data_IF_644350859539
#
_entry.id   IF_644350859539
#
_cell.length_a   1.000
_cell.length_b   1.000
_cell.length_c   1.000
_cell.angle_alpha   90.00
_cell.angle_beta   90.00
_cell.angle_gamma   90.00
#
_symmetry.space_group_name_H-M   'P 1'
#
loop_
_entity.id
_entity.type
_entity.pdbx_description
1 polymer ?
#
# COMPACT_ATOMS: atom_id res chain seq x y z
N UNK A 1 -6.60 -1.27 31.08
CA UNK A 1 -6.00 -0.90 30.06
C UNK A 1 -5.94 -2.21 28.97
N UNK A 2 -7.28 -1.81 27.82
CA UNK A 2 -7.22 -2.87 27.17
C UNK A 2 -6.41 -3.18 25.99
N UNK A 3 -5.62 -4.34 25.89
CA UNK A 3 -4.66 -4.83 24.98
C UNK A 3 -5.31 -4.41 23.59
N UNK A 4 -4.35 -3.77 22.71
CA UNK A 4 -5.27 -4.08 21.10
C UNK A 4 -4.95 -5.42 20.82
N UNK A 5 -6.04 -5.99 20.14
CA UNK A 5 -6.09 -6.85 19.71
C UNK A 5 -5.32 -7.11 18.35
N UNK A 6 -4.56 -8.19 17.75
CA UNK A 6 -3.91 -8.92 16.87
C UNK A 6 -4.94 -8.43 15.29
N UNK A 7 -5.53 -8.79 15.25
CA UNK A 7 -6.60 -8.10 13.82
C UNK A 7 -6.76 -6.85 14.10
N UNK A 8 -6.99 -6.18 15.39
CA UNK A 8 -7.34 -4.31 15.10
C UNK A 8 -5.77 -3.66 15.27
N UNK A 9 -4.54 -4.84 15.58
CA UNK A 9 -3.34 -3.99 14.47
C UNK A 9 -3.05 -4.22 13.02
N UNK A 10 -3.37 -5.20 12.63
CA UNK A 10 -3.53 -5.08 11.29
C UNK A 10 -4.40 -3.90 10.66
N UNK A 11 -5.81 -4.27 10.72
CA UNK A 11 -6.11 -2.98 10.20
C UNK A 11 -5.76 -1.38 9.84
N UNK A 12 -4.89 -1.36 11.42
CA UNK A 12 -4.07 -0.04 11.87
C UNK A 12 -2.92 -0.29 10.84
N UNK A 13 -2.33 -1.32 10.69
CA UNK A 13 -1.05 -1.09 9.97
C UNK A 13 -1.51 -1.06 8.49
N UNK A 14 -2.83 -1.69 7.84
CA UNK A 14 -3.31 -1.22 6.61
C UNK A 14 -3.52 0.29 6.72
N UNK A 15 -4.15 0.86 7.22
CA UNK A 15 -4.78 1.98 7.62
C UNK A 15 -3.57 2.96 7.14
N UNK A 16 -2.16 2.94 8.08
CA UNK A 16 -0.83 3.31 7.90
C UNK A 16 -0.24 3.42 6.75
N UNK A 17 -0.56 2.04 6.17
CA UNK A 17 0.18 2.01 4.75
C UNK A 17 -0.54 2.69 3.93
N UNK A 18 -2.14 3.26 3.71
CA UNK A 18 -3.18 4.20 3.20
C UNK A 18 -1.91 5.61 3.23
N UNK A 19 -1.49 5.77 4.12
CA UNK A 19 -0.43 7.31 3.82
C UNK A 19 0.64 7.57 2.61
N UNK A 20 0.73 6.36 2.22
CA UNK A 20 1.31 6.21 0.89
C UNK A 20 0.30 6.16 -0.54
N UNK A 21 -0.76 6.87 -0.29
CA UNK A 21 -1.63 6.49 -1.74
C UNK A 21 -0.66 6.94 -3.15
N UNK A 22 -0.55 6.70 -3.89
CA UNK A 22 -0.38 6.85 -5.25
C UNK A 22 1.18 7.64 -5.37
N UNK A 23 1.84 7.99 -3.78
CA UNK A 23 3.59 8.28 -4.10
C UNK A 23 4.28 6.76 -4.23
N UNK A 24 4.28 5.41 -4.18
CA UNK A 24 4.58 4.10 -3.71
C UNK A 24 5.19 4.10 -5.21
N UNK A 25 4.32 3.97 -6.07
CA UNK A 25 4.74 3.06 -7.61
C UNK A 25 6.16 3.63 -8.08
N UNK A 26 6.54 2.46 -8.98
CA UNK A 26 6.59 1.56 -8.94
C UNK A 26 6.20 0.37 -7.05
N UNK A 27 6.44 0.58 -6.23
CA UNK A 27 6.72 -0.21 -4.88
C UNK A 27 5.12 -0.12 -4.51
N UNK A 28 4.83 -1.54 -4.04
CA UNK A 28 3.49 -1.27 -2.95
C UNK A 28 3.49 -0.35 -2.02
N UNK A 29 2.21 -0.11 -0.97
CA UNK A 29 1.95 0.71 -0.41
C UNK A 29 2.33 -0.70 0.88
N UNK A 30 3.10 -0.03 1.89
CA UNK A 30 3.61 -0.27 3.50
C UNK A 30 3.39 0.08 4.31
N UNK A 31 2.82 -0.55 5.26
CA UNK A 31 2.51 0.18 7.00
C UNK A 31 3.15 -0.63 7.65
N UNK A 32 3.97 -0.39 9.05
CA UNK A 32 4.78 -0.99 9.96
C UNK A 32 4.17 -0.66 11.34
N UNK A 33 3.97 -1.40 12.26
CA UNK A 33 3.64 -0.40 13.77
C UNK A 33 4.74 -1.14 14.74
N UNK A 34 5.56 -1.03 15.29
CA UNK A 34 6.12 -1.30 16.88
C UNK A 34 4.89 -1.24 18.18
N UNK A 35 4.65 -2.31 18.62
CA UNK A 35 3.96 -2.55 19.30
C UNK A 35 4.77 -3.23 20.95
N UNK A 36 4.32 -2.39 21.72
CA UNK A 36 5.11 -2.45 23.08
C UNK A 36 4.00 -2.93 24.49
N UNK A 37 4.04 -3.77 25.17
CA UNK A 37 2.78 -3.78 26.25
C UNK A 37 1.78 -4.12 25.81
N UNK A 38 1.28 -4.20 24.43
CA UNK A 38 -0.13 -3.96 23.83
C UNK A 38 -0.17 -2.96 22.98
N UNK A 39 0.27 -1.76 23.22
CA UNK A 39 0.10 -0.85 22.61
C UNK A 39 1.03 -0.01 21.32
N UNK A 40 0.80 0.49 20.54
CA UNK A 40 1.26 0.75 19.86
C UNK A 40 2.36 1.80 19.27
N UNK A 41 3.16 2.10 19.51
CA UNK A 41 4.74 2.99 20.17
C UNK A 41 5.11 3.48 18.98
N UNK A 42 4.98 2.95 17.69
CA UNK A 42 5.88 3.73 16.70
C UNK A 42 5.04 2.94 15.08
N UNK A 43 4.67 4.05 14.32
CA UNK A 43 4.26 4.18 12.96
C UNK A 43 5.58 4.20 12.27
N UNK A 44 5.51 3.26 11.06
CA UNK A 44 6.17 3.93 9.68
C UNK A 44 4.96 3.47 8.36
N UNK A 45 5.62 4.22 7.58
CA UNK A 45 4.64 3.82 6.11
C UNK A 45 5.84 4.15 5.18
N UNK A 46 5.86 3.09 4.14
CA UNK A 46 6.99 3.64 2.80
C UNK A 46 6.33 4.92 2.40
N UNK A 47 6.64 5.57 2.18
CA UNK A 47 6.42 7.14 1.50
C UNK A 47 6.41 7.61 -0.42
N UNK A 48 7.62 6.58 -0.71
CA UNK A 48 7.59 6.93 -1.86
C UNK A 48 8.76 5.90 -2.39
N UNK A 49 8.54 5.22 -3.47
CA UNK A 49 9.32 4.49 -4.60
C UNK A 49 11.17 5.19 -4.17
N UNK A 50 11.76 4.37 -3.79
CA UNK A 50 13.31 4.39 -3.33
C UNK A 50 13.46 5.21 -1.85
N UNK A 51 12.63 5.60 -1.50
CA UNK A 51 12.90 6.15 0.09
C UNK A 51 12.71 4.66 0.88
N UNK A 52 12.94 5.12 2.37
CA UNK A 52 12.91 3.57 3.26
C UNK A 52 11.46 2.98 3.23
N UNK A 53 11.83 1.49 3.71
CA UNK A 53 10.48 0.71 3.87
C UNK A 53 9.94 1.23 5.29
N UNK A 54 8.76 0.32 5.03
CA UNK A 54 7.82 0.77 6.66
C UNK A 54 8.48 0.69 7.46
N UNK A 55 9.32 -0.55 7.42
CA UNK A 55 9.62 -1.50 8.90
C UNK A 55 10.52 -0.35 9.30
N UNK A 56 11.47 0.04 8.45
CA UNK A 56 12.76 1.05 8.83
C UNK A 56 12.03 2.43 9.17
N UNK A 57 11.23 3.00 8.28
CA UNK A 57 10.61 3.93 9.18
C UNK A 57 10.01 3.94 10.30
N UNK A 58 9.73 2.87 10.92
CA UNK A 58 8.71 2.33 12.36
C UNK A 58 10.15 2.73 13.48
N UNK A 59 10.85 1.74 12.59
CA UNK A 59 12.33 1.71 13.45
C UNK A 59 12.62 3.27 13.95
N UNK A 60 12.92 3.80 12.72
CA UNK A 60 13.34 5.28 12.78
C UNK A 60 12.38 6.14 14.03
N UNK A 61 11.74 6.23 13.34
CA UNK A 61 10.63 7.06 14.58
C UNK A 61 10.20 6.69 15.41
N UNK A 62 10.93 5.48 15.87
CA UNK A 62 10.88 4.97 17.53
C UNK A 62 12.18 5.62 18.37
N UNK A 63 13.10 6.03 17.31
CA UNK A 63 14.35 6.85 18.06
C UNK A 63 14.88 5.60 19.24
N UNK A 64 14.71 4.94 19.37
CA UNK A 64 15.41 4.10 20.19
C UNK A 64 15.50 2.37 19.65
N UNK A 65 16.20 1.84 20.29
CA UNK A 65 15.75 0.22 19.94
C UNK A 65 14.80 -0.33 20.99
N UNK A 66 13.80 -1.56 20.35
CA UNK A 66 12.64 -1.81 20.67
C UNK A 66 12.65 -2.48 22.48
N UNK A 67 11.69 -2.52 22.89
CA UNK A 67 11.73 -3.41 24.21
C UNK A 67 11.75 -4.75 24.11
N UNK A 68 12.60 -5.78 24.66
CA UNK A 68 12.72 -7.35 24.51
C UNK A 68 11.15 -7.91 24.11
N UNK A 69 10.21 -7.26 24.99
CA UNK A 69 8.77 -7.74 24.67
C UNK A 69 7.97 -7.45 23.30
N UNK A 70 8.92 -6.16 22.61
CA UNK A 70 8.14 -5.29 21.50
C UNK A 70 8.19 -6.50 20.37
N UNK A 71 6.70 -6.40 19.36
CA UNK A 71 6.53 -6.86 18.57
C UNK A 71 6.35 -5.97 17.33
N UNK A 72 6.86 -6.23 16.13
CA UNK A 72 6.61 -6.04 14.86
C UNK A 72 5.07 -6.11 13.41
N UNK A 73 4.69 -5.22 13.65
CA UNK A 73 2.93 -5.78 12.81
C UNK A 73 3.04 -4.78 11.32
N UNK A 74 2.95 -5.69 9.91
CA UNK A 74 3.75 -5.28 8.45
C UNK A 74 2.34 -5.56 7.74
N UNK A 75 2.26 -4.62 7.00
CA UNK A 75 0.96 -4.99 6.32
C UNK A 75 1.26 -5.93 4.81
N UNK A 76 2.20 -5.89 4.57
CA UNK A 76 2.91 -6.92 3.78
C UNK A 76 4.31 -7.74 4.13
N UNK A 77 4.11 -8.64 3.11
CA UNK A 77 5.86 -9.57 3.25
C UNK A 77 6.97 -8.77 3.47
N UNK A 78 7.75 -8.75 4.47
CA UNK A 78 9.18 -7.97 4.86
C UNK A 78 9.54 -8.46 3.48
N UNK A 79 10.47 -7.30 2.66
CA UNK A 79 11.36 -7.74 1.52
C UNK A 79 12.17 -8.56 2.07
N UNK A 80 12.87 -9.32 1.68
CA UNK A 80 13.99 -10.36 1.38
C UNK A 80 15.41 -10.61 0.66
N UNK A 81 15.13 -9.64 -0.48
CA UNK A 81 16.39 -9.17 -1.16
C UNK A 81 16.69 -8.07 -1.65
N UNK A 82 18.02 -7.61 -1.73
CA UNK A 82 18.84 -6.26 -1.90
C UNK A 82 18.74 -5.81 -3.08
N UNK A 83 17.58 -4.75 -2.88
CA UNK A 83 17.08 -3.85 -4.00
C UNK A 83 18.02 -2.75 -4.05
N UNK A 84 17.23 -1.33 -3.93
CA UNK A 84 17.47 -0.19 -4.20
C UNK A 84 18.32 -0.15 -2.53
N UNK A 85 17.55 -0.64 -1.43
CA UNK A 85 17.54 -0.41 0.01
C UNK A 85 18.27 -2.36 0.62
N UNK A 86 18.86 -2.32 1.65
CA UNK A 86 19.23 -3.62 2.48
C UNK A 86 17.47 -3.85 2.75
N UNK A 87 17.06 -5.20 2.84
CA UNK A 87 16.49 -6.31 2.87
C UNK A 87 15.67 -5.81 4.32
N UNK A 88 14.63 -5.88 4.10
CA UNK A 88 14.05 -5.41 5.77
C UNK A 88 13.65 -6.19 6.50
N UNK A 89 14.28 -7.59 6.46
CA UNK A 89 14.03 -8.59 7.30
C UNK A 89 15.49 -8.30 7.96
N UNK A 90 16.62 -8.16 7.02
CA UNK A 90 17.89 -7.56 8.28
C UNK A 90 17.95 -6.13 9.29
N UNK A 91 16.62 -5.30 9.00
CA UNK A 91 16.36 -4.96 9.95
C UNK A 91 15.44 -5.06 11.02
N UNK A 92 14.49 -6.19 10.84
CA UNK A 92 14.11 -6.76 12.05
C UNK A 92 14.85 -7.25 12.57
N UNK A 93 15.83 -8.12 12.38
CA UNK A 93 16.76 -9.09 12.89
C UNK A 93 17.72 -8.25 13.51
N UNK A 94 18.42 -7.00 13.39
CA UNK A 94 19.07 -5.90 14.12
C UNK A 94 18.13 -5.25 15.43
N UNK A 95 17.32 -5.20 15.04
CA UNK A 95 16.45 -4.13 16.36
C UNK A 95 16.28 -5.41 17.60
N UNK A 96 16.58 -6.54 17.34
CA UNK A 96 15.60 -7.24 18.35
C UNK A 96 14.43 -7.93 18.70
N UNK A 97 13.54 -7.32 18.11
CA UNK A 97 12.10 -7.69 18.26
C UNK A 97 12.28 -9.63 17.93
N UNK A 98 11.41 -9.94 18.51
CA UNK A 98 11.20 -11.58 18.87
C UNK A 98 10.10 -12.14 17.92
N UNK A 99 8.64 -11.26 18.45
CA UNK A 99 7.81 -11.30 17.21
C UNK A 99 7.27 -10.32 16.05
N UNK A 100 7.07 -10.90 14.94
CA UNK A 100 6.22 -9.79 14.02
C UNK A 100 5.04 -10.86 13.14
N UNK A 101 3.99 -9.76 13.32
CA UNK A 101 2.84 -10.08 12.50
C UNK A 101 2.58 -9.69 11.27
N UNK A 102 2.20 -10.36 10.11
CA UNK A 102 2.26 -10.20 8.77
C UNK A 102 0.66 -10.06 8.12
N UNK A 103 0.14 -8.72 7.43
CA UNK A 103 -1.09 -9.03 7.57
C UNK A 103 -1.05 -9.67 6.07
N UNK A 104 -0.07 -9.70 4.94
CA UNK A 104 -0.03 -10.83 3.81
C UNK A 104 1.29 -10.51 2.89
N UNK A 105 1.55 -11.40 2.10
CA UNK A 105 2.08 -12.46 1.11
C UNK A 105 2.53 -10.76 0.30
N UNK A 106 3.77 -11.43 -0.25
CA UNK A 106 4.16 -10.59 -1.17
C UNK A 106 3.73 -11.16 -2.61
N UNK A 107 2.77 -10.91 -3.35
CA UNK A 107 2.28 -11.40 -4.81
C UNK A 107 3.89 -11.66 -5.46
N UNK A 108 4.94 -11.35 -5.32
CA UNK A 108 6.21 -11.51 -6.09
C UNK A 108 6.62 -12.79 -6.23
N UNK A 109 6.58 -13.95 -7.20
CA UNK A 109 7.45 -14.67 -6.80
C UNK A 109 8.65 -14.99 -6.20
N UNK A 110 9.75 -13.92 -6.34
CA UNK A 110 11.17 -13.88 -5.77
C UNK A 110 11.25 -13.61 -4.06
N UNK A 111 10.16 -13.39 -3.45
CA UNK A 111 9.66 -13.06 -2.25
C UNK A 111 8.84 -13.77 -1.55
N UNK A 112 7.53 -14.20 -1.90
CA UNK A 112 6.64 -14.63 -1.46
C UNK A 112 6.97 -16.01 -0.76
N UNK A 113 6.61 -16.11 0.70
CA UNK A 113 7.08 -16.70 1.39
C UNK A 113 8.20 -16.86 2.34
N UNK A 114 9.83 -16.11 1.57
CA UNK A 114 10.94 -15.95 1.64
C UNK A 114 11.38 -15.25 2.63
N UNK A 115 10.35 -13.89 2.69
CA UNK A 115 10.98 -13.50 4.17
C UNK A 115 10.37 -13.89 5.09
N UNK A 116 9.30 -14.71 5.08
CA UNK A 116 8.63 -15.22 6.45
C UNK A 116 9.35 -16.49 6.93
N UNK A 117 10.54 -16.98 5.74
CA UNK A 117 10.93 -18.01 6.23
C UNK A 117 12.54 -18.00 6.45
N UNK A 118 12.70 -16.89 6.28
CA UNK A 118 14.57 -16.33 6.40
C UNK A 118 14.10 -15.62 8.21
N UNK A 119 13.34 -14.60 8.20
CA UNK A 119 13.20 -14.89 9.94
C UNK A 119 12.73 -16.12 10.82
N UNK A 120 11.92 -17.01 10.49
CA UNK A 120 11.66 -18.33 11.14
C UNK A 120 12.93 -18.96 11.43
N UNK A 121 13.39 -18.94 10.29
CA UNK A 121 15.24 -19.87 10.60
C UNK A 121 16.17 -19.43 11.33
N UNK A 122 16.10 -17.74 11.70
CA UNK A 122 16.69 -16.81 12.39
C UNK A 122 16.42 -16.88 13.88
N UNK A 123 15.35 -17.54 14.28
CA UNK A 123 14.71 -18.11 15.82
C UNK A 123 13.20 -17.03 15.89
N UNK A 124 13.19 -16.43 15.09
CA UNK A 124 12.12 -15.26 15.14
C UNK A 124 10.35 -16.07 15.49
N UNK A 125 9.73 -15.11 16.05
CA UNK A 125 7.70 -15.90 15.81
C UNK A 125 7.67 -15.01 14.92
N UNK A 126 6.92 -15.57 13.81
CA UNK A 126 6.37 -14.71 12.60
C UNK A 126 4.77 -15.22 12.20
N UNK A 127 3.81 -14.86 12.65
CA UNK A 127 2.27 -15.23 12.06
C UNK A 127 2.40 -14.44 11.08
N UNK A 128 1.36 -15.54 10.52
CA UNK A 128 0.80 -14.77 9.08
C UNK A 128 -1.06 -14.43 9.30
N UNK A 129 -1.53 -13.21 9.02
CA UNK A 129 -2.83 -13.11 9.22
C UNK A 129 -3.49 -14.49 8.75
N UNK A 130 -5.12 -14.15 8.89
CA UNK A 130 -5.85 -15.32 8.53
C UNK A 130 -7.26 -14.62 7.42
N UNK A 131 -7.20 -15.51 6.48
CA UNK A 131 -7.47 -15.26 5.01
C UNK A 131 -8.37 -13.77 4.60
N UNK A 132 -9.10 -13.70 5.82
CA UNK A 132 -9.87 -12.07 5.97
C UNK A 132 -8.97 -10.96 5.46
N UNK A 133 -8.14 -10.76 6.64
CA UNK A 133 -7.25 -9.80 6.93
C UNK A 133 -6.41 -9.74 5.80
N UNK A 134 -5.44 -11.04 5.04
CA UNK A 134 -5.13 -11.11 3.94
C UNK A 134 -5.65 -10.64 2.77
N UNK A 135 -6.85 -10.87 2.34
CA UNK A 135 -7.68 -10.13 1.46
C UNK A 135 -8.03 -8.36 1.66
N UNK A 136 -7.82 -8.32 2.88
CA UNK A 136 -8.28 -6.56 2.96
C UNK A 136 -6.50 -6.47 2.55
N UNK A 137 -5.58 -6.28 3.19
CA UNK A 137 -4.56 -6.30 3.06
C UNK A 137 -4.00 -6.07 1.15
N UNK A 138 -4.29 -7.41 0.47
CA UNK A 138 -3.78 -7.56 -0.83
C UNK A 138 -4.98 -6.41 -1.80
N UNK A 139 -6.48 -6.18 -1.23
CA UNK A 139 -6.66 -5.13 -1.96
C UNK A 139 -6.10 -3.77 -1.89
N UNK A 140 -5.61 -3.42 -0.97
CA UNK A 140 -4.81 -2.16 -0.91
C UNK A 140 -4.17 -2.16 -2.39
N UNK A 141 -2.73 -2.82 -2.72
CA UNK A 141 -2.33 -3.03 -3.38
C UNK A 141 -2.65 -3.66 -4.43
N UNK A 142 -3.84 -3.66 -4.85
CA UNK A 142 -4.50 -3.98 -5.97
C UNK A 142 -3.73 -4.05 -7.51
N UNK A 143 -3.20 -2.56 -7.99
CA UNK A 143 -2.23 -2.40 -9.17
C UNK A 143 -1.60 -3.30 -8.98
N UNK A 144 -0.10 -3.13 -8.02
CA UNK A 144 1.00 -3.95 -7.72
C UNK A 144 0.71 -5.21 -7.70
N UNK A 145 -0.26 -6.00 -7.08
CA UNK A 145 -0.38 -7.21 -7.34
C UNK A 145 -0.55 -8.14 -8.44
N UNK A 146 -1.67 -7.25 -9.14
CA UNK A 146 -1.96 -7.40 -10.45
C UNK A 146 -0.63 -7.50 -11.23
N UNK A 147 -0.02 -6.27 -11.51
CA UNK A 147 1.19 -6.13 -12.00
C UNK A 147 2.42 -7.72 -11.61
N UNK A 148 2.72 -7.44 -10.88
CA UNK A 148 3.39 -8.83 -10.55
C UNK A 148 2.68 -10.09 -10.63
N UNK A 149 1.01 -10.56 -10.68
CA UNK A 149 0.89 -11.50 -10.84
C UNK A 149 0.82 -11.90 -12.19
N UNK A 150 0.64 -10.91 -12.84
CA UNK A 150 0.37 -11.27 -14.68
C UNK A 150 1.18 -10.69 -15.52
N UNK A 151 2.10 -9.55 -15.17
CA UNK A 151 3.23 -9.07 -15.95
C UNK A 151 2.17 -7.85 -16.66
N UNK A 152 1.33 -7.80 -16.62
CA UNK A 152 0.84 -6.70 -17.16
C UNK A 152 -0.27 -5.76 -16.59
N UNK A 153 -0.03 -4.06 -17.21
CA UNK A 153 -0.99 -2.95 -16.56
C UNK A 153 -2.13 -3.73 -16.17
N UNK A 154 -2.89 -3.15 -14.74
CA UNK A 154 -4.04 -3.16 -14.47
C UNK A 154 -4.97 -2.15 -15.27
N UNK A 155 -6.15 -1.96 -16.03
CA UNK A 155 -6.38 -1.14 -17.00
C UNK A 155 -7.70 -0.71 -16.18
N UNK A 156 -7.95 0.69 -15.87
CA UNK A 156 -9.19 0.94 -14.83
C UNK A 156 -10.09 1.84 -16.36
N UNK A 157 -11.02 1.79 -16.93
CA UNK A 157 -11.66 2.49 -17.43
C UNK A 157 -12.96 3.24 -16.46
N UNK A 158 -12.48 4.50 -16.80
CA UNK A 158 -13.68 5.38 -16.14
C UNK A 158 -14.40 6.38 -17.30
N UNK A 159 -16.03 6.35 -16.45
CA UNK A 159 -17.03 6.93 -17.42
C UNK A 159 -17.51 8.15 -16.76
N UNK A 160 -18.24 9.16 -17.30
CA UNK A 160 -19.07 9.91 -16.37
C UNK A 160 -20.26 9.77 -17.55
N UNK A 161 -21.37 9.57 -16.95
CA UNK A 161 -22.74 9.62 -17.97
C UNK A 161 -23.93 10.22 -16.95
N UNK A 162 -24.58 10.63 -17.84
CA UNK A 162 -26.54 11.27 -17.32
C UNK A 162 -26.85 9.44 -17.21
N UNK A 163 -28.30 9.48 -16.48
CA UNK A 163 -28.94 8.62 -16.37
C UNK A 163 -29.50 7.44 -17.42
N UNK A 164 -29.31 8.53 -18.66
CA UNK A 164 -29.57 7.82 -19.89
C UNK A 164 -28.32 7.30 -20.94
N UNK A 165 -27.49 7.27 -20.19
CA UNK A 165 -26.21 6.48 -20.80
C UNK A 165 -25.45 7.57 -21.86
N UNK A 166 -25.24 8.94 -22.04
CA UNK A 166 -25.18 9.81 -22.08
C UNK A 166 -23.80 10.58 -21.83
N UNK A 167 -22.54 11.17 -22.32
CA UNK A 167 -21.60 11.31 -21.59
C UNK A 167 -21.46 13.07 -22.51
N UNK A 168 -22.11 13.66 -23.13
CA UNK A 168 -22.52 15.08 -23.47
C UNK A 168 -23.73 15.13 -23.92
N UNK A 169 -24.28 16.57 -23.92
CA UNK A 169 -25.53 17.12 -24.10
C UNK A 169 -25.63 17.25 -25.58
N UNK A 170 -24.18 17.64 -26.43
CA UNK A 170 -23.91 17.90 -27.75
C UNK A 170 -22.48 17.18 -27.83
N UNK A 171 -22.94 16.50 -28.91
CA UNK A 171 -22.20 15.38 -29.21
C UNK A 171 -20.71 16.09 -30.04
N UNK A 172 -19.40 16.12 -29.29
CA UNK A 172 -18.19 17.14 -29.78
C UNK A 172 -18.22 17.76 -28.72
N UNK A 173 -18.91 18.69 -27.87
CA UNK A 173 -19.12 19.39 -26.85
C UNK A 173 -18.72 18.95 -25.22
N UNK A 174 -17.60 19.48 -24.54
CA UNK A 174 -17.48 19.33 -23.11
C UNK A 174 -18.97 19.39 -22.35
N UNK A 175 -19.39 18.46 -21.60
CA UNK A 175 -20.26 19.12 -20.85
C UNK A 175 -20.63 18.57 -19.33
N UNK A 176 -21.13 19.20 -18.27
CA UNK A 176 -20.69 18.79 -16.81
C UNK A 176 -21.54 17.93 -16.43
N UNK A 177 -21.69 16.48 -16.69
CA UNK A 177 -22.09 15.61 -16.47
C UNK A 177 -22.43 15.17 -14.57
N UNK A 178 -21.52 15.05 -14.24
CA UNK A 178 -20.92 14.71 -12.89
C UNK A 178 -20.92 16.21 -12.24
N UNK A 179 -21.11 16.09 -10.85
CA UNK A 179 -20.97 17.22 -9.67
C UNK A 179 -19.47 17.40 -8.80
N UNK A 180 -19.00 18.42 -8.83
CA UNK A 180 -18.13 18.42 -8.04
C UNK A 180 -17.33 17.80 -7.26
N UNK A 181 -18.24 16.83 -6.18
CA UNK A 181 -17.77 15.80 -5.38
C UNK A 181 -17.41 14.45 -6.23
N UNK A 182 -18.24 14.33 -7.28
CA UNK A 182 -17.68 13.11 -8.08
C UNK A 182 -15.91 13.90 -9.06
N UNK A 183 -16.47 14.72 -9.49
CA UNK A 183 -14.49 15.16 -9.47
C UNK A 183 -13.30 15.10 -8.77
N UNK A 184 -13.80 15.57 -7.46
CA UNK A 184 -13.02 15.54 -6.60
C UNK A 184 -12.68 14.53 -6.39
N UNK A 185 -13.69 13.29 -6.30
CA UNK A 185 -13.09 11.57 -6.25
C UNK A 185 -11.88 11.60 -7.00
N UNK A 186 -12.46 11.72 -8.23
CA UNK A 186 -11.74 11.28 -9.80
C UNK A 186 -9.98 11.64 -9.58
N UNK A 187 -9.59 12.95 -8.94
CA UNK A 187 -8.24 13.53 -8.78
C UNK A 187 -7.60 12.70 -7.13
N UNK A 188 -8.30 11.25 -6.41
CA UNK A 188 -7.74 10.45 -5.76
C UNK A 188 -7.44 9.00 -6.57
N UNK A 189 -7.89 9.33 -7.65
CA UNK A 189 -7.66 8.12 -8.39
C UNK A 189 -6.93 8.40 -9.42
N UNK A 190 -6.72 9.73 -10.32
CA UNK A 190 -5.44 10.27 -11.04
C UNK A 190 -4.17 10.03 -10.05
N UNK A 191 -4.31 10.08 -8.31
CA UNK A 191 -3.09 9.92 -7.88
C UNK A 191 -2.47 8.69 -7.66
N UNK A 192 -3.34 7.61 -7.55
CA UNK A 192 -2.94 6.25 -7.50
C UNK A 192 -3.01 5.69 -9.30
N UNK A 193 -3.28 5.90 -9.80
CA UNK A 193 -3.12 5.61 -11.36
C UNK A 193 -1.80 5.91 -12.09
N UNK A 194 -0.83 5.37 -12.21
CA UNK A 194 0.64 6.03 -12.56
C UNK A 194 0.48 6.60 -14.22
N UNK A 195 -0.44 6.22 -14.43
CA UNK A 195 -0.97 6.82 -16.02
C UNK A 195 -1.79 6.92 -16.49
N UNK A 196 -2.49 7.75 -17.44
CA UNK A 196 -3.69 8.08 -17.71
C UNK A 196 -3.64 8.45 -19.40
N UNK A 197 -4.82 7.55 -19.86
CA UNK A 197 -4.86 7.37 -20.78
C UNK A 197 -5.80 7.91 -21.98
N UNK A 198 -5.70 9.00 -22.81
CA UNK A 198 -7.36 9.31 -23.33
C UNK A 198 -6.99 9.44 -24.94
N UNK A 199 -8.16 9.14 -25.64
CA UNK A 199 -8.38 9.21 -26.86
C UNK A 199 -8.02 10.96 -27.98
N UNK A 200 -7.37 11.13 -28.95
CA UNK A 200 -7.09 12.26 -29.41
C UNK A 200 -8.58 13.31 -29.40
N UNK A 201 -9.50 12.57 -29.40
CA UNK A 201 -10.93 13.28 -29.54
C UNK A 201 -10.73 14.02 -28.12
N UNK A 202 -10.83 13.47 -27.07
CA UNK A 202 -10.85 14.32 -25.92
C UNK A 202 -9.78 15.26 -25.87
N UNK A 203 -8.63 15.46 -26.35
CA UNK A 203 -7.54 16.10 -26.40
C UNK A 203 -8.04 17.09 -27.17
N UNK A 204 -8.65 16.96 -28.24
CA UNK A 204 -9.25 17.90 -28.96
C UNK A 204 -10.03 18.72 -28.74
N UNK A 205 -11.00 17.94 -27.56
CA UNK A 205 -12.42 18.84 -27.67
C UNK A 205 -12.22 19.56 -26.01
N UNK A 206 -11.59 18.80 -25.52
CA UNK A 206 -11.38 19.14 -23.82
C UNK A 206 -10.27 19.70 -23.69
N UNK A 207 -9.42 19.76 -24.00
CA UNK A 207 -7.96 20.04 -23.62
C UNK A 207 -7.33 19.90 -22.08
N UNK A 208 -7.61 18.47 -21.72
CA UNK A 208 -7.46 18.66 -20.68
C UNK A 208 -5.74 18.40 -19.92
N UNK A 209 -5.74 19.18 -18.85
CA UNK A 209 -4.32 18.38 -18.55
C UNK A 209 -4.15 16.99 -17.82
N UNK A 210 -4.99 16.38 -17.39
CA UNK A 210 -5.23 15.29 -16.82
C UNK A 210 -4.27 14.63 -15.55
N UNK A 211 -4.31 15.95 -15.06
CA UNK A 211 -2.88 15.75 -14.06
C UNK A 211 -4.07 15.20 -12.42
N UNK A 212 -3.43 15.36 -11.34
CA UNK A 212 -4.02 15.15 -9.91
C UNK A 212 -3.81 16.27 -9.47
N UNK A 213 -5.20 17.14 -8.85
CA UNK A 213 -5.00 18.36 -8.04
C UNK A 213 -5.87 17.86 -7.06
N UNK A 214 -5.14 17.48 -6.04
CA UNK A 214 -5.75 17.03 -4.62
C UNK A 214 -5.02 18.45 -3.46
#
# INVERSE_FOLDING_TARGET
MSQTSIPALFDRAIAVAKKGWGNTHPNPMVGALIVENGEVISEGFHSASGQAHAEVEAFKALGRKPSTDASIVISLEPCSTHGKTPPCTNAILNSGIQSVYVAGLDPNPKHAGNGIEILREKGLDVELADSETQQRAARLNFIFNHNMQTGRPLIALKLAESANGKLADESGRPSRVTESEARADMMKWRRLFPSICVGSGTVLSDNPELTARL
#
